data_IF_810089509461
#
_entry.id   IF_810089509461
#
_cell.length_a   1.000
_cell.length_b   1.000
_cell.length_c   1.000
_cell.angle_alpha   90.00
_cell.angle_beta   90.00
_cell.angle_gamma   90.00
#
_symmetry.space_group_name_H-M   'P 1'
#
loop_
_entity.id
_entity.type
_entity.pdbx_description
1 polymer ?
#
# COMPACT_ATOMS: atom_id res chain seq x y z
N UNK A 1 4.22 -24.49 -14.00
CA UNK A 1 5.68 -24.70 -14.15
C UNK A 1 6.25 -24.34 -13.21
N UNK A 2 7.07 -25.01 -12.76
CA UNK A 2 8.10 -25.22 -11.25
C UNK A 2 9.11 -24.43 -10.91
N UNK A 3 9.44 -23.59 -10.42
CA UNK A 3 10.93 -22.96 -10.37
C UNK A 3 11.19 -22.91 -9.16
N UNK A 4 12.73 -23.60 -9.03
CA UNK A 4 13.78 -23.58 -8.02
C UNK A 4 14.56 -22.52 -7.69
N UNK A 5 14.49 -21.83 -6.85
CA UNK A 5 15.38 -20.84 -6.04
C UNK A 5 16.53 -21.51 -4.98
N UNK A 6 17.58 -21.23 -5.43
CA UNK A 6 19.00 -22.06 -4.27
C UNK A 6 19.95 -21.05 -3.93
N UNK A 7 20.53 -21.57 -2.96
CA UNK A 7 21.99 -21.05 -2.61
C UNK A 7 21.06 -19.49 -2.16
N UNK A 8 20.19 -19.75 -1.64
CA UNK A 8 19.93 -17.98 -0.95
C UNK A 8 19.36 -18.31 0.21
N UNK A 9 19.83 -17.15 1.13
CA UNK A 9 19.01 -16.70 2.67
C UNK A 9 17.19 -16.58 2.23
N UNK A 10 16.65 -16.71 2.99
CA UNK A 10 15.45 -16.49 2.86
C UNK A 10 14.59 -16.28 4.06
N UNK A 11 13.89 -15.55 4.01
CA UNK A 11 13.28 -14.55 5.30
C UNK A 11 11.82 -15.35 4.99
N UNK A 12 11.46 -16.18 6.16
CA UNK A 12 10.18 -17.29 5.93
C UNK A 12 9.49 -16.70 7.22
N UNK A 13 7.73 -16.72 7.08
CA UNK A 13 7.19 -16.23 7.89
C UNK A 13 6.51 -17.49 8.87
N UNK A 14 6.49 -17.13 10.23
CA UNK A 14 6.33 -18.08 11.43
C UNK A 14 5.25 -17.43 12.02
N UNK A 15 4.26 -18.01 12.77
CA UNK A 15 2.99 -17.41 13.81
C UNK A 15 3.69 -16.47 14.76
N UNK A 16 4.82 -16.14 14.81
CA UNK A 16 5.84 -15.23 15.75
C UNK A 16 6.06 -13.62 15.26
N UNK A 17 6.49 -14.42 13.50
CA UNK A 17 7.04 -13.34 12.98
C UNK A 17 7.96 -13.63 11.85
N UNK A 18 8.94 -13.56 12.04
CA UNK A 18 10.11 -14.45 10.48
C UNK A 18 11.22 -15.11 11.00
N UNK A 19 11.95 -15.73 10.48
CA UNK A 19 12.61 -16.34 10.78
C UNK A 19 14.04 -16.29 9.32
N UNK A 20 14.64 -16.80 9.34
CA UNK A 20 16.21 -16.90 8.36
C UNK A 20 16.17 -18.21 8.26
N UNK A 21 16.19 -19.01 6.67
CA UNK A 21 16.59 -19.99 6.22
C UNK A 21 18.07 -20.24 5.71
N UNK A 22 18.88 -20.24 6.22
CA UNK A 22 20.09 -20.19 5.96
C UNK A 22 20.92 -20.70 4.25
N UNK A 23 20.79 -20.69 3.49
CA UNK A 23 21.36 -20.98 2.07
C UNK A 23 20.38 -21.98 2.03
N UNK A 24 19.26 -21.82 1.70
CA UNK A 24 18.30 -22.47 1.23
C UNK A 24 17.82 -23.24 0.22
N UNK A 25 16.30 -23.42 -0.20
CA UNK A 25 16.04 -23.62 -1.24
C UNK A 25 14.76 -22.95 -1.29
N UNK A 26 13.76 -22.46 -2.52
CA UNK A 26 12.42 -22.09 -2.32
C UNK A 26 11.87 -22.86 -3.65
N UNK A 27 10.65 -23.20 -3.50
CA UNK A 27 10.66 -24.06 -4.58
C UNK A 27 9.11 -23.34 -4.82
N UNK A 28 8.62 -23.07 -6.23
CA UNK A 28 7.38 -22.59 -6.65
C UNK A 28 6.66 -23.21 -7.71
N UNK A 29 5.17 -23.41 -7.05
CA UNK A 29 4.92 -24.77 -8.50
C UNK A 29 3.19 -23.59 -8.38
N UNK A 30 3.26 -23.09 -10.02
CA UNK A 30 2.26 -21.84 -10.61
C UNK A 30 2.44 -20.91 -9.61
N UNK A 31 1.24 -20.62 -8.91
CA UNK A 31 1.23 -19.17 -7.82
C UNK A 31 1.48 -19.32 -6.56
N UNK A 32 1.86 -20.48 -6.43
CA UNK A 32 2.31 -20.76 -4.29
C UNK A 32 3.46 -21.49 -4.56
N UNK A 33 3.89 -21.40 -3.09
CA UNK A 33 5.10 -21.92 -2.92
C UNK A 33 5.03 -23.06 -2.12
N UNK A 34 5.58 -24.14 -3.21
CA UNK A 34 5.60 -25.56 -2.69
C UNK A 34 6.20 -26.31 -1.63
N UNK A 35 7.70 -25.59 -1.93
CA UNK A 35 8.95 -26.57 -0.69
C UNK A 35 9.70 -25.20 -0.09
N UNK A 36 10.06 -24.92 1.37
CA UNK A 36 10.98 -24.28 1.67
C UNK A 36 11.90 -25.35 2.80
N UNK A 37 13.58 -25.03 2.75
CA UNK A 37 14.34 -25.79 3.51
C UNK A 37 15.59 -25.56 3.41
N UNK A 38 16.11 -26.44 3.68
CA UNK A 38 18.13 -26.39 3.39
C UNK A 38 18.12 -27.21 2.99
N UNK A 39 17.62 -28.46 2.65
CA UNK A 39 18.08 -29.46 1.29
C UNK A 39 17.36 -29.40 0.68
N UNK A 40 17.91 -30.01 -0.71
CA UNK A 40 17.59 -30.17 -2.18
C UNK A 40 16.36 -31.07 -1.86
N UNK A 41 15.05 -30.00 -2.53
CA UNK A 41 14.11 -30.85 -3.11
C UNK A 41 13.95 -32.61 -4.03
N UNK A 42 13.85 -33.36 -3.80
CA UNK A 42 13.67 -34.13 -4.04
C UNK A 42 12.80 -34.43 -5.58
N UNK A 43 11.88 -33.67 -5.45
CA UNK A 43 10.77 -33.22 -6.98
C UNK A 43 11.71 -32.56 -8.27
N UNK A 44 11.52 -32.43 -9.50
CA UNK A 44 11.74 -31.96 -10.42
C UNK A 44 11.13 -30.66 -10.47
N UNK A 45 12.04 -29.78 -10.62
CA UNK A 45 11.82 -28.36 -11.42
C UNK A 45 12.26 -27.99 -12.88
N UNK A 46 10.93 -27.30 -13.73
CA UNK A 46 10.98 -26.89 -14.60
C UNK A 46 12.23 -25.60 -15.20
N UNK A 47 12.62 -24.56 -13.88
CA UNK A 47 13.47 -23.75 -13.82
C UNK A 47 13.85 -23.48 -12.48
N UNK A 48 15.14 -23.78 -12.48
CA UNK A 48 16.33 -23.93 -11.49
C UNK A 48 17.16 -22.55 -11.31
N UNK A 49 17.01 -21.42 -10.63
CA UNK A 49 17.13 -20.09 -10.47
C UNK A 49 18.67 -20.30 -9.49
N UNK A 50 19.77 -19.89 -9.44
CA UNK A 50 21.15 -19.89 -8.65
C UNK A 50 20.91 -18.32 -7.77
N UNK A 51 20.56 -18.45 -6.60
CA UNK A 51 20.46 -17.17 -5.95
C UNK A 51 21.83 -17.08 -4.72
N UNK A 52 22.95 -17.11 -5.54
CA UNK A 52 24.02 -16.84 -4.71
C UNK A 52 24.14 -15.30 -4.40
N UNK A 53 24.28 -14.99 -3.42
CA UNK A 53 24.33 -13.64 -2.52
C UNK A 53 22.87 -12.91 -2.92
N UNK A 54 21.88 -13.91 -2.63
CA UNK A 54 20.42 -12.31 -2.54
C UNK A 54 19.99 -12.89 -0.99
N UNK A 55 19.09 -12.55 -0.63
CA UNK A 55 18.08 -12.76 0.56
C UNK A 55 16.71 -12.59 -0.71
N UNK A 56 15.93 -13.66 -0.24
CA UNK A 56 14.46 -13.69 -0.49
C UNK A 56 13.63 -13.13 0.36
N UNK A 57 12.57 -12.43 0.46
CA UNK A 57 12.08 -12.15 1.37
C UNK A 57 10.59 -11.98 0.76
N UNK A 58 9.57 -11.91 1.79
CA UNK A 58 8.06 -11.44 0.96
C UNK A 58 8.20 -10.31 0.42
N UNK A 59 6.89 -10.31 -0.58
CA UNK A 59 7.10 -8.83 -1.56
C UNK A 59 6.14 -7.75 -0.41
N UNK A 60 6.98 -6.24 -0.76
CA UNK A 60 6.35 -5.65 -0.12
C UNK A 60 4.89 -5.15 -0.09
N UNK A 61 3.89 -4.71 0.26
CA UNK A 61 2.35 -4.30 0.11
C UNK A 61 2.21 -2.90 0.48
N UNK A 62 2.02 -1.71 -0.25
CA UNK A 62 1.49 -0.56 -0.16
C UNK A 62 0.36 -0.84 0.29
N UNK A 63 -0.21 -0.11 1.60
CA UNK A 63 -1.58 -0.30 2.16
C UNK A 63 -2.36 0.84 1.30
N UNK A 64 -1.72 1.93 1.19
CA UNK A 64 -2.46 3.43 0.66
C UNK A 64 -1.73 4.04 0.31
N UNK A 65 -2.26 4.65 -1.13
CA UNK A 65 -1.53 4.90 -2.43
C UNK A 65 -2.68 5.51 -3.03
N UNK A 66 -1.99 6.48 -4.33
CA UNK A 66 -2.62 7.35 -4.79
C UNK A 66 -1.33 6.91 -6.35
N UNK A 67 -1.61 6.05 -7.10
CA UNK A 67 -1.05 5.72 -7.91
C UNK A 67 -0.58 6.90 -9.17
N UNK A 68 -1.72 7.20 -10.05
CA UNK A 68 -1.71 8.02 -11.17
C UNK A 68 -1.47 9.75 -10.45
N UNK A 69 -0.67 9.83 -9.11
CA UNK A 69 -0.12 11.28 -8.52
C UNK A 69 1.51 10.94 -8.99
N UNK A 70 1.67 10.09 -9.47
CA UNK A 70 3.06 10.35 -10.18
C UNK A 70 2.89 11.01 -11.03
N UNK A 71 2.03 12.00 -11.95
CA UNK A 71 2.24 12.82 -12.45
C UNK A 71 2.36 13.78 -12.08
N UNK A 72 1.82 14.21 -10.86
CA UNK A 72 1.63 15.46 -9.62
C UNK A 72 3.06 15.46 -8.89
N UNK A 73 4.28 14.85 -9.23
CA UNK A 73 5.34 14.72 -7.93
C UNK A 73 5.85 15.91 -8.30
N UNK A 74 6.05 16.28 -7.05
CA UNK A 74 7.19 17.56 -6.66
C UNK A 74 6.35 18.94 -6.81
N UNK A 75 4.95 18.71 -7.19
CA UNK A 75 4.43 20.49 -7.35
C UNK A 75 3.62 20.62 -5.71
N UNK A 76 3.97 22.01 -5.28
CA UNK A 76 2.96 22.37 -4.58
C UNK A 76 3.93 21.92 -3.26
N UNK A 77 5.55 21.70 -3.23
CA UNK A 77 6.12 21.57 -2.64
C UNK A 77 5.87 23.05 -1.41
N UNK A 78 6.49 22.50 0.16
CA UNK A 78 6.34 23.79 1.30
C UNK A 78 5.63 23.91 1.55
N UNK A 79 4.05 23.32 1.08
CA UNK A 79 3.12 24.22 1.46
C UNK A 79 2.29 23.09 2.47
N UNK A 80 1.24 23.98 2.97
CA UNK A 80 0.24 23.20 4.23
C UNK A 80 -0.96 22.40 3.50
N UNK A 81 -0.86 21.50 4.06
CA UNK A 81 -2.04 20.33 3.67
C UNK A 81 -3.11 20.84 2.51
N UNK A 82 -4.03 22.07 3.05
CA UNK A 82 -5.13 22.60 3.00
C UNK A 82 -4.78 23.56 1.23
N UNK A 83 -4.02 24.28 1.73
CA UNK A 83 -3.12 24.87 0.39
C UNK A 83 -2.54 24.10 -0.73
N UNK A 84 -2.26 23.25 -0.23
CA UNK A 84 -1.54 21.78 -1.07
C UNK A 84 -2.66 21.26 -1.62
N UNK A 85 -4.02 21.20 -1.21
CA UNK A 85 -4.71 20.29 -1.82
C UNK A 85 -5.92 21.32 -2.93
N UNK A 86 -6.28 22.34 -2.41
CA UNK A 86 -7.67 23.32 -2.98
C UNK A 86 -6.56 24.23 -4.02
N UNK A 87 -5.12 24.39 -3.95
CA UNK A 87 -4.65 25.35 -4.74
C UNK A 87 -3.99 24.69 -5.54
N UNK A 88 -3.27 23.52 -5.69
CA UNK A 88 -2.62 22.63 -6.63
C UNK A 88 -3.11 21.27 -7.27
N UNK A 89 -3.35 20.47 -6.32
CA UNK A 89 -3.86 19.16 -6.57
C UNK A 89 -5.15 19.47 -7.24
N UNK A 90 -6.46 19.74 -6.93
CA UNK A 90 -7.73 19.65 -7.25
C UNK A 90 -7.80 20.35 -8.56
N UNK A 91 -7.39 21.57 -8.75
CA UNK A 91 -7.28 22.05 -10.10
C UNK A 91 -6.23 21.33 -11.05
N UNK A 92 -5.45 20.57 -10.63
CA UNK A 92 -4.51 19.66 -11.72
C UNK A 92 -5.43 18.31 -11.71
N UNK A 93 -6.49 18.11 -11.28
CA UNK A 93 -6.60 16.10 -11.26
C UNK A 93 -8.07 16.57 -11.96
N UNK A 94 -8.68 17.98 -11.65
CA UNK A 94 -9.69 18.05 -12.82
C UNK A 94 -9.18 18.82 -14.05
N UNK A 95 -7.89 18.27 -14.79
CA UNK A 95 -7.88 17.90 -16.17
C UNK A 95 -7.38 16.90 -16.29
N UNK A 96 -7.97 16.02 -15.49
CA UNK A 96 -6.96 14.29 -16.16
C UNK A 96 -8.21 13.84 -16.55
N UNK A 97 -7.28 12.57 -17.91
CA UNK A 97 -8.13 12.44 -18.36
C UNK A 97 -7.65 11.07 -18.04
N UNK A 98 -8.71 9.87 -18.60
CA UNK A 98 -8.17 8.29 -18.32
C UNK A 98 -6.69 8.12 -19.06
N UNK A 99 -6.38 8.56 -20.31
CA UNK A 99 -4.96 8.60 -20.91
C UNK A 99 -4.24 9.16 -20.02
N UNK A 100 -4.22 10.22 -19.17
CA UNK A 100 -3.15 10.54 -17.94
C UNK A 100 -2.98 9.76 -17.12
N UNK A 101 -4.50 9.06 -16.51
CA UNK A 101 -4.30 7.99 -15.24
C UNK A 101 -3.89 7.27 -15.94
N UNK A 102 -3.86 6.48 -17.26
CA UNK A 102 -2.85 5.43 -17.27
C UNK A 102 -1.77 5.84 -17.25
N UNK A 103 -1.34 6.34 -17.91
CA UNK A 103 0.34 6.83 -17.73
C UNK A 103 1.35 6.78 -16.50
N UNK A 104 0.18 7.55 -15.39
CA UNK A 104 0.44 7.91 -14.36
C UNK A 104 0.84 6.70 -13.71
N UNK A 105 -0.64 5.61 -13.75
CA UNK A 105 -0.48 4.63 -13.08
C UNK A 105 0.73 3.35 -13.80
N UNK A 106 0.81 3.50 -14.70
CA UNK A 106 1.82 2.56 -15.13
C UNK A 106 3.19 2.78 -14.95
N UNK A 107 3.66 4.26 -14.62
CA UNK A 107 4.76 4.80 -14.02
C UNK A 107 4.96 4.48 -12.83
N UNK A 108 3.81 4.82 -12.13
CA UNK A 108 3.91 4.02 -10.40
C UNK A 108 3.95 2.59 -10.36
N UNK A 109 3.41 1.69 -11.14
CA UNK A 109 3.67 0.56 -11.14
C UNK A 109 5.37 -0.06 -11.70
N UNK A 110 6.01 0.53 -12.38
CA UNK A 110 7.23 0.61 -13.24
C UNK A 110 8.26 0.59 -11.54
N UNK A 111 8.12 1.89 -10.73
CA UNK A 111 8.59 2.01 -9.56
C UNK A 111 7.91 1.23 -8.96
N UNK A 112 6.78 0.83 -8.20
CA UNK A 112 6.67 0.12 -7.13
C UNK A 112 7.09 -1.67 -7.22
N UNK A 113 7.30 -1.96 -8.55
CA UNK A 113 8.18 -3.29 -9.12
C UNK A 113 9.28 -3.49 -8.70
N UNK A 114 9.97 -2.36 -9.29
CA UNK A 114 11.25 -1.67 -9.08
C UNK A 114 12.21 -1.79 -7.74
N UNK A 115 11.37 -1.63 -6.82
CA UNK A 115 11.23 -1.50 -5.41
C UNK A 115 10.93 -2.17 -4.24
N UNK A 116 10.09 -3.59 -4.96
CA UNK A 116 9.59 -4.61 -4.57
C UNK A 116 8.25 -4.40 -4.34
N UNK A 117 7.49 -3.76 -4.12
CA UNK A 117 6.40 -3.35 -3.86
C UNK A 117 5.32 -4.72 -4.99
N UNK A 118 4.45 -5.61 -4.11
CA UNK A 118 3.96 -6.96 -5.15
C UNK A 118 2.37 -6.62 -4.97
N UNK A 119 1.89 -5.44 -4.05
CA UNK A 119 0.78 -5.33 -4.15
C UNK A 119 0.15 -3.56 -3.44
N UNK A 120 -0.40 -2.75 -3.95
CA UNK A 120 -0.93 -1.61 -3.50
C UNK A 120 -2.54 -1.68 -3.09
N UNK A 121 -2.77 -0.74 -2.52
CA UNK A 121 -4.31 0.03 -1.84
C UNK A 121 -4.13 1.04 -2.57
N UNK A 122 -5.03 1.64 -3.76
CA UNK A 122 -5.04 2.65 -4.41
C UNK A 122 -6.83 3.50 -4.58
N UNK A 123 -6.56 5.01 -3.74
CA UNK A 123 -7.61 5.60 -3.91
C UNK A 123 -7.81 6.32 -4.76
N UNK A 124 -7.91 6.67 -5.99
CA UNK A 124 -7.92 7.73 -7.08
C UNK A 124 -9.43 8.12 -7.90
N UNK A 125 -9.31 8.21 -9.06
CA UNK A 125 -10.26 8.64 -10.07
C UNK A 125 -9.69 7.65 -11.38
N UNK A 126 -11.16 7.34 -12.33
CA UNK A 126 -11.01 6.58 -13.48
C UNK A 126 -10.14 5.25 -13.36
N UNK A 127 -10.73 4.47 -11.71
CA UNK A 127 -9.71 3.46 -11.24
C UNK A 127 -10.31 2.23 -12.09
N UNK A 128 -11.25 2.62 -12.94
CA UNK A 128 -11.24 1.13 -14.56
C UNK A 128 -10.07 1.17 -14.85
N UNK A 129 -9.56 2.27 -15.61
CA UNK A 129 -8.15 2.49 -16.28
C UNK A 129 -7.51 1.99 -15.70
N UNK A 130 -7.09 2.40 -14.11
CA UNK A 130 -5.78 1.67 -13.42
C UNK A 130 -6.49 0.34 -12.84
N UNK A 131 -7.14 -0.15 -12.91
CA UNK A 131 -7.89 -2.07 -13.10
C UNK A 131 -6.90 -2.82 -13.85
N UNK A 132 -7.04 -1.92 -15.34
CA UNK A 132 -6.65 -2.32 -16.50
C UNK A 132 -5.13 -2.69 -16.47
N UNK A 133 -4.48 -1.42 -16.25
CA UNK A 133 -2.80 -1.24 -16.14
C UNK A 133 -2.78 -2.44 -15.15
N UNK A 134 -3.30 -2.65 -13.75
CA UNK A 134 -2.97 -4.20 -12.63
C UNK A 134 -2.87 -4.80 -13.40
N UNK A 135 -4.40 -5.58 -14.01
CA UNK A 135 -4.16 -6.57 -14.85
C UNK A 135 -3.02 -6.61 -16.10
N UNK A 136 -2.99 -5.66 -16.75
CA UNK A 136 -1.76 -5.70 -17.75
C UNK A 136 -0.26 -6.25 -16.89
N UNK A 137 -0.25 -5.57 -15.83
CA UNK A 137 1.25 -5.63 -15.53
C UNK A 137 1.46 -7.01 -14.79
N UNK A 138 0.58 -7.37 -14.59
CA UNK A 138 0.52 -8.92 -13.26
C UNK A 138 0.66 -8.64 -12.19
N UNK A 139 0.54 -7.53 -11.70
CA UNK A 139 1.06 -6.86 -9.89
C UNK A 139 -0.81 -7.33 -9.31
N UNK A 140 -0.85 -7.04 -7.67
CA UNK A 140 -2.04 -6.99 -7.08
C UNK A 140 -2.21 -5.79 -6.95
N UNK A 141 -3.64 -5.37 -6.91
CA UNK A 141 -4.08 -4.06 -6.01
C UNK A 141 -5.88 -4.42 -5.38
N UNK A 142 -5.85 -3.47 -4.15
CA UNK A 142 -7.16 -3.63 -4.13
C UNK A 142 -7.66 -1.96 -4.40
N UNK A 143 -8.48 -1.64 -5.33
CA UNK A 143 -8.47 -0.45 -6.02
C UNK A 143 -10.10 0.00 -5.54
N UNK A 144 -10.43 1.83 -4.83
CA UNK A 144 -11.03 2.76 -4.70
C UNK A 144 -11.51 3.21 -5.34
N UNK A 145 -12.38 4.04 -5.38
CA UNK A 145 -13.13 4.98 -6.06
C UNK A 145 -13.26 6.42 -5.06
N UNK A 146 -12.54 7.35 -5.26
CA UNK A 146 -12.52 8.87 -4.04
C UNK A 146 -13.69 9.22 -4.48
N UNK A 147 -14.64 8.55 -3.04
CA UNK A 147 -15.79 9.39 -2.68
C UNK A 147 -15.48 10.28 -2.00
N UNK A 148 -16.05 11.86 -3.00
CA UNK A 148 -16.07 13.60 -1.63
C UNK A 148 -17.80 13.41 -2.68
N UNK A 149 -18.56 14.71 -1.74
CA UNK A 149 -19.83 14.95 -1.59
C UNK A 149 -20.20 16.10 -1.13
N UNK A 150 -20.18 17.17 -1.89
CA UNK A 150 -20.16 18.49 -1.05
C UNK A 150 -21.27 19.47 -1.74
N UNK A 151 -22.43 18.31 -2.64
CA UNK A 151 -23.94 19.17 -2.70
C UNK A 151 -24.90 18.57 -1.65
N UNK A 152 -25.57 19.27 -0.93
CA UNK A 152 -26.29 18.58 0.10
C UNK A 152 -27.81 18.44 -0.75
N UNK A 153 -27.63 18.99 -2.09
CA UNK A 153 -28.88 18.32 -2.88
C UNK A 153 -28.87 16.93 -3.73
N UNK A 154 -27.61 16.64 -3.59
CA UNK A 154 -27.38 15.33 -4.57
C UNK A 154 -27.69 14.08 -3.52
N UNK A 155 -28.81 13.43 -4.60
CA UNK A 155 -28.91 12.27 -3.50
C UNK A 155 -28.30 11.05 -3.98
N UNK A 156 -28.10 9.71 -2.72
CA UNK A 156 -26.90 9.31 -2.85
C UNK A 156 -27.25 8.21 -4.23
N UNK A 157 -28.25 8.25 -4.88
CA UNK A 157 -28.32 7.01 -6.08
C UNK A 157 -28.24 8.13 -7.38
N UNK A 158 -27.73 9.49 -7.08
CA UNK A 158 -27.68 10.05 -8.19
C UNK A 158 -26.41 10.56 -8.56
N UNK A 159 -25.35 10.27 -7.37
CA UNK A 159 -24.03 10.51 -7.35
C UNK A 159 -23.44 10.04 -8.42
N UNK A 160 -22.53 10.56 -9.62
CA UNK A 160 -22.00 9.95 -10.74
C UNK A 160 -20.81 9.27 -9.91
N UNK A 161 -20.34 9.85 -8.57
CA UNK A 161 -19.06 9.09 -7.91
C UNK A 161 -19.32 7.85 -7.28
N UNK A 162 -20.85 7.89 -6.54
CA UNK A 162 -21.52 6.32 -6.06
C UNK A 162 -21.23 5.33 -7.85
N UNK A 163 -22.20 5.83 -8.16
CA UNK A 163 -22.28 5.48 -10.06
C UNK A 163 -21.05 4.24 -10.06
N UNK A 164 -19.86 4.87 -10.33
CA UNK A 164 -18.32 5.01 -10.93
C UNK A 164 -17.85 3.79 -9.74
N UNK A 165 -18.50 4.09 -8.17
CA UNK A 165 -17.42 2.97 -7.45
C UNK A 165 -18.67 1.79 -7.45
N UNK A 166 -19.52 1.53 -7.44
CA UNK A 166 -20.77 0.41 -7.71
C UNK A 166 -20.21 -0.56 -9.07
N UNK A 167 -20.44 0.35 -10.29
CA UNK A 167 -19.99 0.00 -11.25
C UNK A 167 -18.31 -0.97 -11.50
N UNK A 168 -17.74 -0.34 -10.74
CA UNK A 168 -16.10 -0.39 -10.84
C UNK A 168 -15.94 -1.93 -9.80
N UNK A 169 -17.39 -1.76 -8.53
CA UNK A 169 -16.85 -3.20 -8.05
C UNK A 169 -17.55 -4.40 -8.78
N UNK A 170 -18.94 -3.79 -9.60
CA UNK A 170 -19.46 -5.42 -10.36
C UNK A 170 -18.64 -5.78 -11.21
N UNK A 171 -17.76 -4.71 -11.50
CA UNK A 171 -17.02 -4.98 -13.17
C UNK A 171 -15.62 -5.78 -12.39
N UNK A 172 -15.02 -5.42 -11.71
CA UNK A 172 -13.90 -5.79 -11.42
C UNK A 172 -13.17 -6.32 -9.97
N UNK A 173 -14.56 -6.57 -9.19
CA UNK A 173 -14.34 -7.13 -8.43
C UNK A 173 -14.01 -8.30 -8.10
N UNK A 174 -12.60 -9.28 -7.79
CA UNK A 174 -12.14 -10.71 -7.41
C UNK A 174 -11.22 -10.46 -9.34
N UNK A 175 -11.55 -9.35 -10.10
CA UNK A 175 -10.96 -10.04 -11.40
C UNK A 175 -9.61 -10.30 -11.73
N UNK A 176 -9.15 -10.66 -12.84
CA UNK A 176 -7.51 -11.03 -12.85
C UNK A 176 -7.14 -12.27 -11.36
N UNK A 177 -7.89 -13.56 -11.61
CA UNK A 177 -7.95 -14.86 -10.53
C UNK A 177 -7.91 -13.96 -8.99
N UNK A 178 -8.32 -13.01 -8.42
CA UNK A 178 -8.46 -12.58 -7.21
C UNK A 178 -7.11 -11.57 -6.89
N UNK A 179 -6.45 -11.11 -8.13
CA UNK A 179 -5.45 -9.85 -8.11
C UNK A 179 -5.91 -8.89 -7.90
N UNK A 180 -7.07 -8.62 -8.54
CA UNK A 180 -8.17 -7.07 -8.50
C UNK A 180 -8.69 -7.40 -7.05
N UNK A 181 -8.99 -6.80 -6.12
CA UNK A 181 -10.18 -6.13 -5.19
C UNK A 181 -10.49 -4.84 -5.17
N UNK A 182 -12.11 -4.65 -4.75
CA UNK A 182 -12.17 -3.63 -5.28
C UNK A 182 -12.57 -3.04 -3.93
N UNK A 183 -12.52 -1.93 -3.17
CA UNK A 183 -13.07 -1.61 -2.01
C UNK A 183 -13.74 -0.34 -2.23
N UNK A 184 -14.86 0.09 -1.16
CA UNK A 184 -15.14 1.35 -0.87
C UNK A 184 -14.53 2.10 -0.31
N UNK A 185 -14.71 3.36 -0.73
CA UNK A 185 -14.53 4.46 0.04
C UNK A 185 -14.68 5.71 0.50
N UNK A 186 -14.78 6.26 1.34
CA UNK A 186 -15.24 7.63 1.07
C UNK A 186 -13.35 8.44 1.71
N UNK A 187 -13.98 9.32 1.32
CA UNK A 187 -12.40 10.49 0.88
C UNK A 187 -11.52 10.97 2.62
N UNK A 188 -13.11 11.55 3.05
CA UNK A 188 -12.68 12.50 4.62
C UNK A 188 -13.65 12.75 5.00
N UNK A 189 -13.89 12.91 6.64
CA UNK A 189 -15.28 13.75 6.70
C UNK A 189 -14.93 15.07 6.39
N UNK A 190 -14.33 15.97 6.12
CA UNK A 190 -14.83 17.49 6.03
C UNK A 190 -14.64 17.28 4.08
N UNK A 191 -14.63 16.15 3.33
CA UNK A 191 -15.32 16.34 2.10
C UNK A 191 -16.69 15.38 1.53
N UNK A 192 -17.20 15.24 2.46
CA UNK A 192 -18.68 14.14 2.62
C UNK A 192 -19.95 14.43 3.68
N UNK A 193 -21.28 14.35 3.09
CA UNK A 193 -21.76 14.89 4.12
C UNK A 193 -22.50 13.51 4.72
N UNK A 194 -22.74 13.63 5.86
CA UNK A 194 -23.21 12.31 6.86
C UNK A 194 -24.10 11.68 6.25
N UNK A 195 -25.34 12.29 5.38
CA UNK A 195 -25.99 11.55 4.68
C UNK A 195 -25.54 9.87 3.79
N UNK A 196 -24.89 10.73 2.87
CA UNK A 196 -24.23 10.01 1.94
C UNK A 196 -22.90 8.89 2.48
N UNK A 197 -22.38 9.44 3.72
CA UNK A 197 -21.52 8.41 4.34
C UNK A 197 -22.52 7.11 4.94
N UNK A 198 -23.29 7.20 5.61
CA UNK A 198 -24.23 6.73 6.16
C UNK A 198 -24.86 5.55 4.82
N UNK A 199 -25.03 6.00 3.91
CA UNK A 199 -25.36 5.14 2.52
C UNK A 199 -24.41 4.46 2.37
N UNK A 200 -23.46 5.12 2.03
CA UNK A 200 -22.58 4.60 1.59
C UNK A 200 -21.67 3.34 2.28
N UNK A 201 -21.93 3.27 3.58
CA UNK A 201 -21.30 2.39 4.84
C UNK A 201 -22.24 1.40 4.98
N UNK A 202 -23.62 1.31 4.66
CA UNK A 202 -24.59 0.31 4.22
C UNK A 202 -24.47 -0.03 2.95
N UNK A 203 -24.14 0.57 2.12
CA UNK A 203 -23.50 -0.35 1.04
C UNK A 203 -22.45 -0.98 1.00
N UNK A 204 -21.28 -0.51 1.69
CA UNK A 204 -20.30 -1.32 1.88
C UNK A 204 -20.18 -2.50 2.79
N UNK A 205 -21.26 -2.37 3.54
CA UNK A 205 -21.82 -3.78 4.30
C UNK A 205 -22.21 -4.82 3.70
N UNK A 206 -23.19 -3.97 2.79
CA UNK A 206 -24.04 -5.17 2.07
C UNK A 206 -23.19 -5.55 1.28
N UNK A 207 -22.46 -5.05 0.75
CA UNK A 207 -21.09 -5.96 -0.36
C UNK A 207 -19.97 -6.65 0.00
N UNK A 208 -19.98 -6.71 1.61
CA UNK A 208 -18.95 -7.22 2.59
C UNK A 208 -17.18 -6.78 1.44
N UNK A 209 -17.58 -5.71 1.42
CA UNK A 209 -16.03 -4.87 0.94
C UNK A 209 -15.19 -4.08 2.09
N UNK A 210 -14.26 -3.72 1.84
CA UNK A 210 -13.15 -3.38 2.78
C UNK A 210 -13.61 -1.66 2.68
N UNK A 211 -14.08 -1.02 3.88
CA UNK A 211 -14.16 0.59 3.52
C UNK A 211 -12.76 1.07 3.70
N UNK A 212 -12.22 2.39 2.75
CA UNK A 212 -11.05 2.96 2.71
C UNK A 212 -11.02 4.46 3.38
N UNK A 213 -10.49 5.00 4.15
CA UNK A 213 -10.99 6.04 4.14
C UNK A 213 -9.80 6.67 4.74
N UNK A 214 -9.23 8.25 4.53
CA UNK A 214 -8.20 9.20 5.54
C UNK A 214 -8.95 9.50 6.76
N UNK A 215 -8.07 9.58 8.24
CA UNK A 215 -8.71 9.65 9.01
C UNK A 215 -8.09 10.72 10.14
N UNK A 216 -8.17 11.08 10.45
CA UNK A 216 -7.18 12.62 11.13
C UNK A 216 -5.89 12.48 11.01
N UNK A 217 -5.96 13.05 9.61
CA UNK A 217 -4.50 12.95 9.41
C UNK A 217 -3.73 14.15 9.80
N UNK A 218 -4.46 15.65 10.11
CA UNK A 218 -3.96 16.64 10.22
C UNK A 218 -4.43 17.38 11.59
N UNK A 219 -3.93 18.28 12.71
CA UNK A 219 -4.45 18.66 14.01
C UNK A 219 -6.03 19.41 13.44
N UNK A 220 -5.55 20.27 12.16
CA UNK A 220 -6.59 20.80 11.87
C UNK A 220 -7.89 20.46 11.56
N UNK A 221 -7.68 19.55 10.63
CA UNK A 221 -8.67 18.40 10.54
C UNK A 221 -9.77 17.75 11.77
N UNK A 222 -8.68 17.50 12.84
CA UNK A 222 -9.21 16.67 13.44
C UNK A 222 -9.81 17.37 14.67
N UNK A 223 -9.43 19.13 14.93
CA UNK A 223 -10.08 19.93 15.57
C UNK A 223 -11.91 20.69 14.91
N UNK A 224 -11.24 20.13 13.57
CA UNK A 224 -12.56 21.57 13.11
C UNK A 224 -13.06 19.99 12.76
N UNK A 225 -13.41 19.10 12.99
CA UNK A 225 -14.17 17.84 12.89
C UNK A 225 -15.14 18.30 14.59
N UNK A 226 -13.92 18.31 15.75
CA UNK A 226 -14.80 18.27 16.84
C UNK A 226 -15.56 19.92 17.14
N UNK A 227 -14.70 20.79 16.35
CA UNK A 227 -15.89 21.93 16.41
C UNK A 227 -17.07 21.80 15.99
N UNK A 228 -17.02 21.24 14.76
CA UNK A 228 -18.35 21.12 13.87
C UNK A 228 -19.34 20.35 14.16
N UNK A 229 -18.89 19.04 14.77
CA UNK A 229 -19.78 17.45 14.85
C UNK A 229 -19.93 17.39 16.62
N UNK A 230 -19.11 17.90 17.71
CA UNK A 230 -18.99 17.45 19.08
C UNK A 230 -18.14 16.49 19.05
N UNK A 231 -17.59 15.97 18.20
CA UNK A 231 -16.77 14.29 18.04
C UNK A 231 -15.59 14.43 17.18
N UNK A 232 -14.50 13.54 17.63
CA UNK A 232 -13.88 13.30 16.89
C UNK A 232 -13.69 12.87 15.37
N UNK A 233 -13.01 12.46 14.47
CA UNK A 233 -13.34 11.99 12.95
C UNK A 233 -13.76 10.82 13.27
N UNK A 234 -13.06 9.88 14.02
CA UNK A 234 -12.90 8.36 14.34
C UNK A 234 -14.68 8.28 14.98
N UNK A 235 -15.12 8.82 16.04
CA UNK A 235 -15.99 8.98 16.65
C UNK A 235 -17.31 9.26 15.26
N UNK A 236 -17.03 10.22 14.62
CA UNK A 236 -18.11 10.62 13.35
C UNK A 236 -18.08 9.74 12.43
N UNK A 237 -17.29 8.91 12.03
CA UNK A 237 -17.11 7.80 11.20
C UNK A 237 -18.04 6.53 11.83
N UNK A 238 -17.75 6.20 13.51
CA UNK A 238 -18.00 5.10 13.91
C UNK A 238 -19.88 5.24 14.03
N UNK A 239 -20.33 6.65 14.12
CA UNK A 239 -21.50 6.61 14.73
C UNK A 239 -22.43 6.60 13.14
N UNK A 240 -21.65 7.21 12.04
CA UNK A 240 -22.12 6.91 10.60
C UNK A 240 -21.77 5.25 9.79
N UNK A 241 -21.79 4.49 10.47
CA UNK A 241 -21.67 2.82 10.19
C UNK A 241 -20.08 2.91 9.34
N UNK A 242 -19.13 3.62 9.15
CA UNK A 242 -18.16 3.56 8.34
C UNK A 242 -17.04 1.86 8.96
N UNK A 243 -17.30 1.24 10.20
CA UNK A 243 -16.64 0.84 10.91
C UNK A 243 -17.85 -0.82 10.99
N UNK A 244 -18.21 -0.62 10.50
CA UNK A 244 -19.90 -1.87 10.76
C UNK A 244 -18.87 -2.64 9.59
N UNK A 245 -17.92 -2.35 8.69
CA UNK A 245 -17.07 -3.00 7.49
C UNK A 245 -15.61 -3.47 8.23
N UNK A 246 -14.86 -4.47 7.52
CA UNK A 246 -13.15 -4.07 7.41
C UNK A 246 -13.19 -2.51 6.86
N UNK A 247 -12.54 -2.05 7.85
CA UNK A 247 -11.90 -0.66 7.38
C UNK A 247 -10.33 -0.60 7.56
N UNK A 248 -9.93 -0.03 6.44
CA UNK A 248 -8.63 0.95 5.95
C UNK A 248 -9.15 1.97 6.13
N UNK A 249 -8.21 2.71 7.48
CA UNK A 249 -7.78 3.85 7.83
C UNK A 249 -6.56 4.26 7.75
N UNK A 250 -6.46 5.46 6.77
CA UNK A 250 -5.17 6.00 6.33
C UNK A 250 -4.71 7.00 7.14
N UNK A 251 -3.28 7.46 7.50
CA UNK A 251 -2.27 8.33 8.56
C UNK A 251 -2.67 8.04 10.11
N UNK A 252 -3.77 8.58 10.46
CA UNK A 252 -4.38 8.34 12.03
C UNK A 252 -3.55 8.91 12.58
N UNK A 253 -2.62 9.78 12.67
CA UNK A 253 -2.06 11.31 12.84
C UNK A 253 -2.71 11.73 14.20
N UNK A 254 -4.00 11.88 14.64
CA UNK A 254 -4.64 12.37 15.51
C UNK A 254 -5.17 11.93 16.58
N UNK A 255 -5.16 10.58 16.22
CA UNK A 255 -5.97 9.88 17.22
C UNK A 255 -6.13 9.98 18.27
N UNK A 256 -6.59 9.82 19.46
CA UNK A 256 -7.05 9.88 20.76
C UNK A 256 -7.21 8.47 21.20
N UNK A 257 -6.45 8.34 22.69
CA UNK A 257 -6.81 7.08 23.56
C UNK A 257 -8.31 6.43 23.04
N UNK A 258 -8.67 7.04 23.21
CA UNK A 258 -10.56 6.55 23.28
C UNK A 258 -10.37 6.50 21.73
N UNK A 259 -10.21 7.07 20.44
CA UNK A 259 -10.49 6.61 19.55
C UNK A 259 -9.42 5.15 19.45
N UNK A 260 -8.38 5.11 19.27
CA UNK A 260 -7.66 4.01 19.41
C UNK A 260 -8.56 2.94 20.00
N UNK A 261 -8.93 3.01 21.26
CA UNK A 261 -9.59 1.78 21.81
C UNK A 261 -10.93 1.54 21.03
N UNK A 262 -11.74 2.51 20.28
CA UNK A 262 -12.74 2.26 19.73
C UNK A 262 -12.16 1.37 18.37
N UNK A 263 -11.29 1.94 17.74
CA UNK A 263 -10.59 1.34 16.11
C UNK A 263 -10.33 -0.16 16.27
N UNK A 264 -9.90 -0.57 17.71
CA UNK A 264 -9.65 -1.77 18.31
C UNK A 264 -10.91 -2.62 18.03
N UNK A 265 -11.63 -1.92 18.97
CA UNK A 265 -13.38 -2.88 19.50
C UNK A 265 -14.11 -2.64 17.55
N UNK A 266 -13.82 -2.10 16.90
CA UNK A 266 -14.21 -2.18 15.62
C UNK A 266 -13.65 -3.13 14.29
N UNK A 267 -12.31 -3.14 15.10
CA UNK A 267 -11.40 -4.37 13.56
C UNK A 267 -10.97 -2.85 12.50
N UNK A 268 -10.55 -1.82 12.85
CA UNK A 268 -10.05 -0.82 12.16
C UNK A 268 -8.48 -1.33 11.82
N UNK A 269 -7.92 -0.82 10.73
CA UNK A 269 -6.84 -1.60 10.32
C UNK A 269 -5.74 0.11 9.85
N UNK A 270 -5.73 0.98 10.81
CA UNK A 270 -4.09 1.86 10.76
C UNK A 270 -3.58 1.79 9.35
N UNK A 271 -3.14 2.51 8.75
CA UNK A 271 -2.48 2.31 7.69
C UNK A 271 -1.33 3.85 8.15
N UNK A 272 0.17 3.47 8.22
CA UNK A 272 0.46 4.68 8.91
C UNK A 272 1.62 5.17 7.56
N UNK A 273 1.70 6.48 7.04
CA UNK A 273 2.64 6.62 5.80
C UNK A 273 3.45 7.68 6.21
N UNK A 274 4.95 7.56 6.58
CA UNK A 274 5.73 8.61 7.92
C UNK A 274 6.26 9.24 6.85
N UNK A 275 6.35 9.28 5.61
CA UNK A 275 7.31 10.12 4.49
C UNK A 275 6.44 11.50 3.95
N UNK A 276 4.93 11.22 4.08
CA UNK A 276 3.90 12.37 3.58
C UNK A 276 3.34 12.77 4.79
N UNK A 277 3.18 12.08 6.23
CA UNK A 277 2.94 12.87 7.58
C UNK A 277 3.79 13.65 7.64
N UNK A 278 5.62 13.35 7.28
CA UNK A 278 6.54 14.29 7.51
C UNK A 278 6.31 15.36 6.90
N UNK A 279 6.30 14.89 5.72
CA UNK A 279 6.75 15.77 4.36
C UNK A 279 5.89 17.10 4.63
N UNK A 280 4.49 16.63 5.09
CA UNK A 280 3.04 17.73 4.71
C UNK A 280 2.87 18.42 6.32
N UNK A 281 4.29 18.03 6.95
CA UNK A 281 3.73 18.65 8.75
C UNK A 281 2.58 18.35 9.43
N UNK A 282 2.06 17.17 9.18
CA UNK A 282 0.92 16.75 9.87
C UNK A 282 0.89 16.36 11.12
N UNK A 283 2.32 15.78 11.45
CA UNK A 283 2.54 15.03 12.64
C UNK A 283 3.34 13.71 13.14
N UNK A 284 3.65 13.42 13.90
CA UNK A 284 3.79 11.90 14.55
C UNK A 284 2.78 10.96 15.04
N UNK A 285 2.47 9.73 14.21
CA UNK A 285 1.26 9.21 14.28
C UNK A 285 1.87 8.30 15.60
N UNK A 286 0.87 7.87 16.31
CA UNK A 286 1.28 6.58 17.88
C UNK A 286 0.93 5.30 17.36
N UNK A 287 1.87 4.86 16.27
CA UNK A 287 2.33 3.53 16.09
C UNK A 287 2.47 2.74 16.62
N UNK A 288 3.51 3.15 17.89
CA UNK A 288 3.77 1.98 18.64
C UNK A 288 2.96 1.67 19.68
N UNK A 289 2.01 3.02 19.85
CA UNK A 289 0.61 2.56 20.68
C UNK A 289 -0.29 1.91 20.21
N UNK A 290 -0.43 1.99 18.79
CA UNK A 290 -1.48 1.36 18.30
C UNK A 290 -1.14 -0.18 18.39
N UNK A 291 0.11 -0.57 18.02
CA UNK A 291 0.67 -1.80 17.92
C UNK A 291 0.42 -2.16 19.52
N UNK A 292 0.51 -1.96 20.61
CA UNK A 292 0.34 -2.12 21.89
C UNK A 292 -0.43 -2.28 22.17
N UNK A 293 -1.72 -1.89 21.58
CA UNK A 293 -3.06 -2.02 21.88
C UNK A 293 -3.75 -3.28 20.96
N UNK A 294 -2.70 -3.93 19.84
CA UNK A 294 -3.26 -4.86 19.19
C UNK A 294 -3.68 -4.85 17.59
N UNK A 295 -3.58 -3.41 17.74
CA UNK A 295 -4.06 -2.85 15.93
C UNK A 295 -3.42 -3.33 14.96
N UNK A 296 -4.11 -3.74 14.22
CA UNK A 296 -3.40 -4.21 12.69
C UNK A 296 -2.38 -3.28 12.02
N UNK A 297 -1.70 -2.88 12.39
CA UNK A 297 -1.23 -1.65 11.65
C UNK A 297 -0.09 -1.92 10.26
N UNK A 298 -0.60 -1.17 9.21
CA UNK A 298 -0.30 -1.03 7.88
C UNK A 298 0.56 -0.19 7.31
N UNK A 299 1.19 -0.49 6.30
CA UNK A 299 2.37 0.84 6.05
C UNK A 299 2.23 1.10 4.42
N UNK A 300 2.11 2.17 4.20
CA UNK A 300 1.85 3.01 3.10
C UNK A 300 2.94 3.99 2.05
N UNK A 301 3.39 4.13 1.20
CA UNK A 301 3.40 5.30 1.02
C UNK A 301 2.98 6.82 0.86
N UNK A 302 1.36 6.57 0.98
CA UNK A 302 0.63 7.66 0.33
C UNK A 302 1.04 8.23 -1.27
N UNK A 303 0.11 9.15 -1.98
CA UNK A 303 0.74 9.43 -3.36
C UNK A 303 1.95 9.95 -3.38
N UNK A 304 2.42 9.82 -4.82
CA UNK A 304 4.10 10.69 -4.94
C UNK A 304 4.04 11.87 -4.93
N UNK A 305 2.72 12.74 -5.12
CA UNK A 305 2.59 13.99 -4.75
C UNK A 305 3.14 14.47 -3.24
N UNK A 306 2.25 14.09 -2.43
CA UNK A 306 2.74 14.27 -1.32
C UNK A 306 3.82 13.12 -0.44
N UNK A 307 4.51 12.53 -1.22
CA UNK A 307 5.82 11.37 -0.18
C UNK A 307 7.17 11.88 -0.84
N UNK A 308 6.56 12.20 -2.62
CA UNK A 308 7.66 12.26 -3.79
C UNK A 308 8.26 10.87 -4.43
N UNK A 309 8.34 9.50 -3.84
CA UNK A 309 8.70 8.39 -4.36
C UNK A 309 7.22 7.22 -3.59
N UNK A 310 7.07 5.87 -4.42
CA UNK A 310 6.77 4.83 -4.43
C UNK A 310 7.40 3.62 -3.54
N UNK A 311 8.81 3.79 -2.76
CA UNK A 311 9.67 3.29 -2.38
C UNK A 311 9.27 2.58 -1.21
N UNK A 312 8.64 1.63 -0.92
CA UNK A 312 8.18 0.82 0.51
C UNK A 312 9.38 0.74 1.19
N UNK A 313 10.40 0.43 0.79
CA UNK A 313 11.55 0.45 1.68
C UNK A 313 12.22 1.51 2.48
N UNK A 314 12.14 2.83 2.10
CA UNK A 314 12.15 3.91 2.52
C UNK A 314 10.91 4.40 3.88
N UNK A 315 9.88 4.41 3.77
CA UNK A 315 8.61 3.59 4.45
C UNK A 315 8.96 2.78 5.72
N UNK A 316 9.47 1.77 5.48
CA UNK A 316 10.00 1.07 6.34
C UNK A 316 11.61 1.15 7.26
N UNK A 317 11.99 2.28 6.25
CA UNK A 317 13.11 2.90 6.85
C UNK A 317 12.91 3.95 7.97
N UNK A 318 12.05 5.13 7.68
CA UNK A 318 11.31 5.87 7.84
C UNK A 318 10.40 5.48 9.52
N UNK A 319 9.69 4.51 9.01
CA UNK A 319 8.85 4.09 10.44
C UNK A 319 10.51 3.56 11.56
N UNK A 320 11.03 3.10 11.15
CA UNK A 320 12.23 2.36 12.21
C UNK A 320 12.77 2.51 13.00
N UNK A 321 13.48 4.41 12.36
CA UNK A 321 14.24 5.39 12.88
C UNK A 321 13.52 6.41 13.41
N UNK A 322 12.40 6.70 12.70
CA UNK A 322 11.21 8.03 13.73
C UNK A 322 10.88 7.85 14.96
N UNK A 323 10.29 7.01 14.93
CA UNK A 323 9.33 6.45 16.53
C UNK A 323 10.19 6.34 17.40
N UNK A 324 11.32 5.89 16.93
CA UNK A 324 12.76 5.79 18.18
C UNK A 324 13.25 6.60 18.98
N UNK A 325 13.64 7.46 17.66
CA UNK A 325 14.59 9.30 17.62
C UNK A 325 13.27 9.72 18.42
N UNK A 326 11.80 9.73 18.11
CA UNK A 326 11.04 10.95 19.03
C UNK A 326 10.71 10.51 20.48
N UNK A 327 10.98 8.78 20.48
CA UNK A 327 10.57 8.44 21.75
C UNK A 327 11.92 8.47 22.45
N UNK A 328 13.24 8.69 22.01
CA UNK A 328 14.32 8.55 22.89
C UNK A 328 14.50 6.75 23.64
N UNK A 329 13.89 6.08 22.45
CA UNK A 329 13.88 4.37 23.47
C UNK A 329 14.29 3.96 21.74
N UNK A 330 15.37 3.12 21.49
CA UNK A 330 15.46 2.35 20.47
C UNK A 330 14.54 0.76 20.52
N UNK A 331 14.09 0.69 21.54
CA UNK A 331 13.12 -0.43 21.48
C UNK A 331 11.83 -0.96 21.29
N UNK A 332 11.47 0.73 20.77
CA UNK A 332 10.02 0.59 20.40
C UNK A 332 9.24 0.16 19.41
N UNK A 333 10.05 0.48 17.79
CA UNK A 333 9.70 -0.20 16.64
C UNK A 333 11.02 -1.02 16.22
N UNK A 334 10.76 -2.59 16.50
CA UNK A 334 11.47 -3.35 16.00
C UNK A 334 11.56 -3.41 14.24
N UNK A 335 12.80 -4.35 13.83
CA UNK A 335 12.55 -4.69 12.04
C UNK A 335 11.74 -5.43 12.20
N UNK A 336 11.19 -6.63 13.06
CA UNK A 336 9.95 -7.63 12.74
C UNK A 336 8.88 -6.80 13.16
N UNK A 337 8.67 -5.66 13.55
CA UNK A 337 7.31 -4.97 13.38
C UNK A 337 7.10 -4.44 12.59
N UNK A 338 8.44 -3.45 11.79
CA UNK A 338 7.97 -2.38 10.66
C UNK A 338 7.91 -3.63 9.69
N UNK A 339 8.56 -4.78 9.21
CA UNK A 339 8.59 -5.80 8.07
C UNK A 339 6.98 -6.38 8.26
N UNK A 340 6.61 -7.01 9.19
CA UNK A 340 5.13 -7.08 9.41
C UNK A 340 4.25 -6.15 8.82
N UNK A 341 4.76 -4.57 9.01
CA UNK A 341 3.60 -3.74 8.39
C UNK A 341 3.56 -3.90 7.16
N UNK A 342 4.51 -3.65 6.42
CA UNK A 342 5.01 -3.77 4.82
C UNK A 342 4.73 -4.92 4.47
N UNK A 343 4.03 -6.37 5.15
CA UNK A 343 4.11 -7.30 4.39
C UNK A 343 2.73 -7.89 5.19
N UNK A 344 2.99 -8.91 5.97
CA UNK A 344 1.38 -9.52 6.75
C UNK A 344 0.55 -8.72 7.03
N UNK A 345 0.52 -7.96 7.30
CA UNK A 345 -0.19 -6.63 7.98
C UNK A 345 -1.14 -6.17 7.06
N UNK A 346 -0.45 -5.54 5.73
CA UNK A 346 -0.65 -4.96 4.52
C UNK A 346 -1.74 -6.07 4.02
N UNK A 347 -1.33 -7.38 3.82
CA UNK A 347 -2.04 -8.50 3.26
C UNK A 347 -2.89 -8.70 3.84
N UNK A 348 -3.37 -8.60 5.29
CA UNK A 348 -4.53 -8.79 6.40
C UNK A 348 -5.59 -7.54 5.60
N UNK A 349 -5.09 -6.46 5.81
CA UNK A 349 -5.27 -5.27 5.93
C UNK A 349 -6.59 -5.00 3.77
N UNK A 350 -5.97 -5.55 3.46
CA UNK A 350 -6.22 -6.31 1.83
C UNK A 350 -6.93 -7.37 1.59
N UNK A 351 -7.66 -7.87 2.75
CA UNK A 351 -8.37 -9.52 2.78
C UNK A 351 -8.02 -10.11 2.09
N UNK A 352 -6.30 -10.32 2.56
CA UNK A 352 -5.70 -11.42 1.38
C UNK A 352 -4.82 -12.26 2.47
N UNK A 353 -5.37 -13.35 2.97
CA UNK A 353 -5.33 -14.34 3.92
C UNK A 353 -3.89 -15.14 3.58
N UNK A 354 -3.74 -15.70 2.33
CA UNK A 354 -2.51 -16.25 1.54
C UNK A 354 -1.72 -15.50 0.87
N UNK A 355 -1.31 -14.07 1.38
CA UNK A 355 -0.10 -13.15 0.55
C UNK A 355 0.60 -12.94 1.64
N UNK A 356 1.48 -12.26 1.60
CA UNK A 356 2.41 -11.41 2.58
C UNK A 356 3.50 -11.92 3.72
N UNK A 357 3.91 -13.26 3.23
CA UNK A 357 4.91 -13.88 3.65
C UNK A 357 5.40 -15.31 3.12
N UNK A 358 6.47 -15.64 3.51
CA UNK A 358 7.31 -16.99 2.74
C UNK A 358 6.84 -18.05 3.42
N UNK A 359 5.70 -18.53 3.08
CA UNK A 359 5.60 -19.77 3.92
C UNK A 359 5.09 -20.71 3.01
N UNK A 360 5.35 -22.21 3.12
CA UNK A 360 4.50 -23.42 2.12
C UNK A 360 3.02 -23.15 2.40
N UNK A 361 2.32 -23.11 0.87
CA UNK A 361 0.77 -22.94 0.79
C UNK A 361 0.05 -21.80 0.39
N UNK A 362 1.51 -20.43 0.59
CA UNK A 362 0.73 -19.24 0.21
C UNK A 362 0.93 -18.79 -1.19
N UNK A 363 0.82 -17.61 -1.43
CA UNK A 363 1.08 -17.53 -2.58
C UNK A 363 2.77 -16.98 -2.73
N UNK A 364 3.13 -17.18 -3.78
CA UNK A 364 4.93 -16.92 -3.99
C UNK A 364 4.81 -15.37 -4.68
N UNK A 365 4.42 -14.12 -3.87
CA UNK A 365 5.01 -12.75 -4.12
C UNK A 365 6.04 -12.76 -3.34
N UNK A 366 7.44 -12.91 -4.26
CA UNK A 366 8.37 -12.91 -3.56
C UNK A 366 9.22 -11.60 -3.52
N UNK A 367 10.37 -11.02 -3.13
CA UNK A 367 11.23 -9.87 -3.61
C UNK A 367 12.85 -10.57 -3.21
N UNK A 368 13.48 -10.34 -4.29
CA UNK A 368 15.37 -10.46 -3.83
C UNK A 368 15.83 -9.36 -3.66
N UNK A 369 16.85 -9.46 -3.21
CA UNK A 369 17.52 -8.56 -2.79
C UNK A 369 18.91 -8.73 -3.01
N UNK A 370 19.89 -8.28 -3.74
CA UNK A 370 21.13 -8.40 -4.35
C UNK A 370 22.09 -7.93 -2.93
N UNK A 371 22.71 -9.07 -2.42
CA UNK A 371 23.21 -8.41 -1.27
C UNK A 371 25.24 -8.30 -1.06
N UNK A 372 25.47 -8.93 -2.24
CA UNK A 372 26.59 -8.14 -2.82
C UNK A 372 27.08 -7.11 -3.27
N UNK A 373 26.83 -6.09 -1.94
CA UNK A 373 26.84 -4.54 -2.33
C UNK A 373 27.59 -4.15 -1.01
N UNK A 374 28.32 -3.00 -1.22
CA UNK A 374 29.40 -2.34 0.42
C UNK A 374 28.59 -2.22 1.42
N UNK A 375 27.04 -1.95 1.14
CA UNK A 375 26.55 -1.22 2.23
C UNK A 375 25.23 -2.41 3.20
N UNK A 376 25.65 -3.42 2.31
CA UNK A 376 24.63 -4.59 2.12
C UNK A 376 25.81 -5.74 3.25
N UNK A 377 26.99 -5.18 3.50
CA UNK A 377 27.80 -5.95 3.62
C UNK A 377 28.18 -5.35 5.73
N UNK A 378 28.37 -6.72 6.50
CA UNK A 378 28.37 -8.00 6.66
C UNK A 378 26.47 -8.22 6.83
N UNK A 379 25.81 -9.24 6.51
CA UNK A 379 24.63 -9.61 6.35
C UNK A 379 24.32 -10.10 8.07
N UNK A 380 24.58 -10.09 8.75
CA UNK A 380 24.40 -10.82 9.76
C UNK A 380 23.06 -10.71 10.10
N UNK A 381 22.15 -9.63 10.18
CA UNK A 381 20.40 -10.11 10.70
C UNK A 381 19.53 -9.29 9.39
N UNK A 382 19.67 -10.09 8.48
CA UNK A 382 18.22 -9.78 7.14
C UNK A 382 17.29 -8.65 7.47
N UNK A 383 16.71 -8.86 8.64
CA UNK A 383 15.41 -8.16 8.67
C UNK A 383 15.92 -7.10 9.18
N UNK A 384 16.98 -7.02 10.18
CA UNK A 384 18.12 -5.34 10.24
C UNK A 384 18.22 -4.89 9.14
N UNK A 385 18.63 -5.29 8.52
CA UNK A 385 19.66 -4.55 6.91
C UNK A 385 18.48 -4.56 5.86
N UNK A 386 17.08 -4.99 5.87
CA UNK A 386 15.85 -4.56 5.56
C UNK A 386 15.38 -2.78 5.67
N UNK A 387 15.26 -2.57 7.25
CA UNK A 387 15.36 -1.73 7.07
C UNK A 387 15.73 -0.90 7.79
N UNK A 388 17.07 -0.50 7.73
CA UNK A 388 18.32 0.38 8.27
C UNK A 388 19.25 0.29 6.81
N UNK A 389 19.66 -0.57 6.54
CA UNK A 389 20.49 -0.11 5.42
C UNK A 389 20.53 -0.55 3.55
N UNK A 390 19.20 -1.28 3.05
CA UNK A 390 18.29 -1.59 2.20
C UNK A 390 17.83 -0.37 1.41
N UNK A 391 18.16 -0.01 0.25
CA UNK A 391 17.62 0.67 -0.77
C UNK A 391 16.42 -0.06 -1.59
N UNK A 392 15.65 0.72 -2.55
CA UNK A 392 14.65 0.38 -3.18
C UNK A 392 15.80 -0.29 -4.74
N UNK A 393 17.35 0.48 -5.20
CA UNK A 393 17.73 -0.35 -6.41
C UNK A 393 18.42 -1.76 -5.69
N UNK A 394 18.62 -2.06 -4.78
CA UNK A 394 18.96 -3.12 -4.26
C UNK A 394 17.68 -4.55 -4.58
N UNK A 395 16.69 -4.29 -5.10
CA UNK A 395 15.56 -5.27 -5.20
C UNK A 395 16.10 -6.00 -6.79
N UNK A 396 16.77 -6.60 -7.22
CA UNK A 396 17.33 -7.76 -8.03
C UNK A 396 15.97 -8.69 -8.46
N UNK A 397 14.90 -8.73 -8.39
CA UNK A 397 14.01 -9.61 -8.91
C UNK A 397 11.91 -9.10 -7.61
N UNK A 398 11.23 -9.04 -8.32
CA UNK A 398 10.30 -8.74 -8.00
C UNK A 398 9.09 -10.01 -8.50
N UNK A 399 8.40 -10.87 -7.99
CA UNK A 399 7.81 -12.19 -8.48
C UNK A 399 6.19 -11.38 -7.91
N UNK A 400 5.11 -11.92 -8.47
CA UNK A 400 3.68 -12.31 -8.03
C UNK A 400 2.83 -13.08 -8.60
N UNK A 401 1.82 -14.33 -7.40
CA UNK A 401 1.97 -15.17 -7.82
C UNK A 401 2.67 -16.24 -8.66
N UNK A 402 4.00 -15.93 -8.73
CA UNK A 402 4.77 -17.34 -8.87
C UNK A 402 4.77 -16.52 -10.17
N UNK A 403 5.19 -15.30 -11.19
CA UNK A 403 5.14 -15.25 -12.19
C UNK A 403 6.53 -13.94 -11.85
N UNK A 404 7.16 -14.24 -12.25
CA UNK A 404 8.54 -12.70 -12.64
C UNK A 404 8.40 -11.14 -12.86
N UNK A 405 8.02 -10.32 -12.41
CA UNK A 405 7.22 -9.52 -13.38
C UNK A 405 8.43 -8.16 -13.06
N UNK A 406 9.49 -8.24 -12.58
CA UNK A 406 10.99 -7.55 -12.32
C UNK A 406 12.20 -8.20 -12.57
N UNK A 407 13.19 -8.05 -12.96
CA UNK A 407 14.57 -9.07 -12.82
C UNK A 407 15.49 -7.99 -13.35
N UNK A 408 16.45 -7.93 -12.27
CA UNK A 408 17.57 -7.27 -12.47
C UNK A 408 17.88 -5.91 -13.47
N UNK A 409 17.15 -5.17 -13.47
CA UNK A 409 16.53 -3.99 -14.52
C UNK A 409 15.36 -3.67 -15.55
N UNK A 410 15.19 -5.21 -15.32
CA UNK A 410 14.28 -5.37 -16.82
C UNK A 410 12.28 -5.63 -16.11
N UNK A 411 11.70 -5.28 -17.23
CA UNK A 411 10.26 -5.11 -16.66
C UNK A 411 10.38 -6.23 -17.59
N UNK A 412 9.41 -7.61 -17.15
CA UNK A 412 8.69 -8.60 -17.88
C UNK A 412 7.69 -8.54 -18.63
N UNK A 413 6.83 -8.04 -18.34
CA UNK A 413 4.91 -7.36 -18.38
C UNK A 413 5.24 -6.13 -19.08
N UNK A 414 6.12 -5.41 -18.82
CA UNK A 414 5.77 -3.54 -19.39
C UNK A 414 6.52 -3.12 -20.19
N UNK A 415 6.17 -2.51 -20.79
CA UNK A 415 7.42 -1.88 -21.84
C UNK A 415 7.39 0.01 -21.01
N UNK A 416 8.51 -0.02 -20.70
CA UNK A 416 8.77 1.47 -19.96
C UNK A 416 8.97 2.63 -21.03
N UNK A 417 10.22 1.81 -22.26
CA UNK A 417 10.01 3.54 -22.99
C UNK A 417 8.58 3.98 -23.79
N UNK A 418 7.70 3.04 -23.66
CA UNK A 418 6.60 3.08 -24.23
C UNK A 418 5.65 4.08 -23.08
N UNK A 419 6.06 4.05 -21.99
CA UNK A 419 5.52 4.75 -20.80
C UNK A 419 5.97 5.67 -20.49
N UNK A 420 7.20 5.91 -20.71
CA UNK A 420 8.00 7.31 -20.34
C UNK A 420 7.45 8.30 -21.59
N UNK A 421 7.10 7.53 -22.63
CA UNK A 421 6.71 8.24 -23.65
C UNK A 421 5.41 8.71 -23.79
N UNK A 422 4.36 8.05 -22.91
CA UNK A 422 3.11 8.74 -23.04
C UNK A 422 3.16 9.47 -21.56
N UNK A 423 3.58 9.00 -20.32
CA UNK A 423 4.62 10.21 -19.00
C UNK A 423 4.60 11.90 -19.94
N UNK A 424 5.42 11.66 -20.46
CA UNK A 424 5.62 12.80 -21.64
C UNK A 424 4.87 13.16 -22.11
N UNK A 425 3.81 13.06 -22.49
CA UNK A 425 2.62 13.50 -23.21
C UNK A 425 1.86 14.12 -22.29
N UNK A 426 1.16 13.23 -21.69
CA UNK A 426 0.16 13.51 -19.85
C UNK A 426 1.16 15.05 -19.44
N UNK A 427 1.89 14.72 -19.08
CA UNK A 427 2.68 16.17 -18.81
C UNK A 427 2.47 17.47 -19.53
N UNK A 428 2.84 17.13 -21.05
CA UNK A 428 2.66 18.26 -21.86
C UNK A 428 0.89 19.02 -21.38
N UNK A 429 0.03 17.76 -21.46
CA UNK A 429 -1.80 18.12 -21.19
C UNK A 429 -1.79 18.66 -20.26
N UNK A 430 -1.01 18.22 -19.16
CA UNK A 430 -1.72 18.72 -17.64
C UNK A 430 -0.94 20.57 -17.06
N UNK A 431 0.40 20.76 -17.92
CA UNK A 431 1.40 21.50 -17.71
C UNK A 431 1.44 23.17 -18.71
N UNK A 432 0.67 22.16 -19.83
CA UNK A 432 0.71 23.22 -21.35
C UNK A 432 0.38 24.68 -21.32
#
# INVERSE_FOLDING_TARGET
MKTLFKNCDIVTTTDSGFEVIRNGFCGVDGAYICYLGTDKPAEKYDIIKDMTGRVLYPGLINAHNHAAMTLLRGIGSDLPLKEWLYDNMFPTEDKLRAEDVKAGTELAILEMLSTGTVSFSDMYYFCDTTADCVIESGMKANLCRALSAFDPNEAYEDSYRVKEALSLYNSYNNAANGRIKIDLSIHAEYTCLEDIVRRHSEKCKELGAIMHIHLSETKAEHDACIEKYGRTPTQWFYDLGAFDSPTLAAHCVWVTDEDIALMKECGVSPVHCPTSNLKLGSGFARVQHMLKEGLNVGLGTDGAASNNNLNMLEELHLCSVVHNGYNQDPTIMKPNDTVRMATLNGAKIQGRTDCGGIKVGNRADIIALNFDKPHLLPAFDPLAMLCYSAQGSDVCMTMVDGRILYENGEFLTMDKERIYHDVKKALKHLYS
#
